data_IF_008818884220
#
_entry.id   IF_008818884220
#
_cell.length_a   1.000
_cell.length_b   1.000
_cell.length_c   1.000
_cell.angle_alpha   90.00
_cell.angle_beta   90.00
_cell.angle_gamma   90.00
#
_symmetry.space_group_name_H-M   'P 1'
#
loop_
_entity.id
_entity.type
_entity.pdbx_description
1 polymer ?
#
# COMPACT_ATOMS: atom_id res chain seq x y z
N UNK A 1 -47.90 -4.10 -3.95
CA UNK A 1 -46.88 -3.37 -2.85
C UNK A 1 -45.88 -4.58 -2.91
N UNK A 2 -44.94 -3.89 -3.40
CA UNK A 2 -43.86 -5.06 -3.37
C UNK A 2 -42.95 -4.98 -2.21
N UNK A 3 -42.41 -5.84 -1.42
CA UNK A 3 -41.89 -6.13 -0.34
C UNK A 3 -40.59 -4.73 -0.21
N UNK A 4 -40.10 -3.85 0.46
CA UNK A 4 -39.33 -3.26 1.05
C UNK A 4 -38.40 -3.98 0.77
N UNK A 5 -37.68 -3.94 0.27
CA UNK A 5 -36.06 -4.85 0.12
C UNK A 5 -35.61 -3.99 1.37
N UNK A 6 -35.08 -4.47 2.69
CA UNK A 6 -34.09 -3.69 3.25
C UNK A 6 -32.24 -3.21 2.84
N UNK A 7 -32.40 -2.14 3.70
CA UNK A 7 -31.06 -1.59 3.04
C UNK A 7 -29.96 -2.27 3.06
N UNK A 8 -29.38 -3.32 1.92
CA UNK A 8 -27.80 -3.67 1.92
C UNK A 8 -27.11 -3.03 2.34
N UNK A 9 -26.65 -2.35 4.17
CA UNK A 9 -25.57 -1.74 4.12
C UNK A 9 -24.26 -2.44 4.03
N UNK A 10 -23.18 -1.99 3.63
CA UNK A 10 -21.72 -2.42 3.35
C UNK A 10 -21.31 -3.11 4.15
N UNK A 11 -20.63 -4.16 4.42
CA UNK A 11 -19.73 -4.36 5.25
C UNK A 11 -18.99 -3.96 6.01
N UNK A 12 -18.34 -3.43 7.00
CA UNK A 12 -17.72 -2.63 8.07
C UNK A 12 -16.02 -3.25 6.81
N UNK A 13 -14.88 -1.77 6.90
CA UNK A 13 -13.63 -2.40 6.49
C UNK A 13 -12.95 -2.74 6.89
N UNK A 14 -12.43 -4.52 6.15
CA UNK A 14 -11.62 -5.09 6.23
C UNK A 14 -9.84 -5.12 6.12
N UNK A 15 -9.30 -5.02 6.81
CA UNK A 15 -8.67 -5.07 8.37
C UNK A 15 -9.81 -3.75 8.83
N UNK A 16 -10.02 -3.62 9.92
CA UNK A 16 -10.80 -1.82 10.83
C UNK A 16 -10.21 -0.90 10.63
N UNK A 17 -8.82 -0.87 10.82
CA UNK A 17 -8.05 0.01 10.55
C UNK A 17 -7.69 0.09 9.44
N UNK A 18 -8.12 0.21 8.33
CA UNK A 18 -7.51 0.46 7.16
C UNK A 18 -7.41 1.20 6.04
N UNK A 19 -8.54 2.09 6.80
CA UNK A 19 -8.34 3.68 6.08
C UNK A 19 -7.17 4.53 6.90
N UNK A 20 -6.97 4.43 8.67
CA UNK A 20 -5.74 4.62 9.18
C UNK A 20 -4.71 3.94 8.58
N UNK A 21 -4.38 3.07 8.46
CA UNK A 21 -3.11 2.43 7.92
C UNK A 21 -2.58 2.98 6.20
N UNK A 22 -3.55 3.11 5.29
CA UNK A 22 -3.98 3.78 4.19
C UNK A 22 -3.41 5.28 4.42
N UNK A 23 -3.77 6.09 5.13
CA UNK A 23 -3.50 7.25 5.73
C UNK A 23 -2.28 7.78 6.05
N UNK A 24 -1.50 6.88 6.99
CA UNK A 24 -0.22 6.55 7.67
C UNK A 24 0.85 6.32 6.34
N UNK A 25 0.47 5.42 5.55
CA UNK A 25 1.25 5.56 4.20
C UNK A 25 1.28 6.34 3.22
N UNK A 26 0.27 7.23 2.46
CA UNK A 26 0.36 7.66 1.64
C UNK A 26 0.45 9.04 2.38
N UNK A 27 0.26 9.60 3.63
CA UNK A 27 -0.12 10.88 4.49
C UNK A 27 1.56 11.23 4.66
N UNK A 28 2.23 10.54 5.10
CA UNK A 28 3.29 10.46 6.03
C UNK A 28 5.00 9.95 5.40
N UNK A 29 4.40 8.55 5.10
CA UNK A 29 5.36 7.30 4.68
C UNK A 29 5.94 7.74 3.57
N UNK A 30 4.78 8.20 2.76
CA UNK A 30 5.51 8.08 0.59
C UNK A 30 5.98 9.60 0.77
N UNK A 31 5.98 10.54 1.23
CA UNK A 31 6.15 11.82 1.01
C UNK A 31 7.70 12.08 1.47
N UNK A 32 8.18 11.24 2.76
CA UNK A 32 9.03 11.35 3.72
C UNK A 32 10.48 10.40 2.39
N UNK A 33 9.85 9.03 1.90
CA UNK A 33 10.52 8.44 1.00
C UNK A 33 10.84 9.30 -0.58
N UNK A 34 9.61 9.83 -0.55
CA UNK A 34 10.32 11.54 -1.79
C UNK A 34 11.16 12.17 -1.73
N UNK A 35 11.06 12.32 -0.38
CA UNK A 35 11.97 13.49 -0.30
C UNK A 35 13.34 13.01 0.21
N UNK A 36 13.63 12.06 0.52
CA UNK A 36 14.69 11.09 0.59
C UNK A 36 15.18 10.61 -0.51
N UNK A 37 14.72 9.98 -1.86
CA UNK A 37 15.05 9.95 -2.56
C UNK A 37 15.29 11.13 -3.74
N UNK A 38 14.84 12.35 -3.20
CA UNK A 38 15.63 13.48 -3.98
C UNK A 38 16.45 13.93 -3.61
N UNK A 39 16.76 13.37 -2.16
CA UNK A 39 17.87 14.08 -1.73
C UNK A 39 19.40 13.07 -1.64
N UNK A 40 19.12 11.67 -2.33
CA UNK A 40 20.24 10.80 -2.43
C UNK A 40 20.11 11.32 -4.18
N UNK A 41 19.40 11.76 -5.00
CA UNK A 41 20.06 12.40 -6.28
C UNK A 41 20.69 13.16 -6.28
N UNK A 42 20.30 14.70 -4.94
CA UNK A 42 21.32 15.95 -5.18
C UNK A 42 22.92 14.88 -4.58
N UNK A 43 22.65 13.89 -3.66
CA UNK A 43 24.03 13.65 -3.31
C UNK A 43 24.79 13.43 -4.07
N UNK A 44 24.19 12.44 -5.43
CA UNK A 44 24.88 11.48 -6.15
C UNK A 44 25.46 11.83 -7.77
N UNK A 45 24.77 13.17 -8.31
CA UNK A 45 25.13 13.63 -9.10
C UNK A 45 26.35 14.67 -8.92
N UNK A 46 27.21 14.83 -7.73
CA UNK A 46 28.33 15.30 -7.55
C UNK A 46 29.63 14.48 -7.77
N UNK A 47 28.99 12.95 -7.45
CA UNK A 47 30.11 12.24 -7.17
C UNK A 47 29.89 10.89 -8.90
N UNK A 48 29.11 11.61 -10.09
CA UNK A 48 28.91 10.38 -10.68
C UNK A 48 29.92 9.49 -11.58
N UNK A 49 31.23 10.39 -11.36
CA UNK A 49 32.21 9.72 -12.27
C UNK A 49 32.95 8.47 -10.99
N UNK A 50 32.56 8.52 -10.16
CA UNK A 50 32.95 7.06 -8.95
C UNK A 50 31.59 6.40 -9.09
N UNK A 51 30.90 6.40 -10.06
CA UNK A 51 29.82 5.36 -10.00
C UNK A 51 29.83 4.32 -11.49
N UNK A 52 29.70 3.04 -10.88
CA UNK A 52 29.86 2.36 -12.37
C UNK A 52 28.43 2.52 -13.21
N UNK A 53 27.81 2.86 -12.64
CA UNK A 53 26.40 3.45 -13.23
C UNK A 53 25.22 4.19 -12.65
N UNK A 54 26.20 5.48 -12.75
CA UNK A 54 25.37 6.78 -12.27
C UNK A 54 23.99 6.94 -12.92
N UNK A 55 24.01 6.79 -14.43
CA UNK A 55 22.31 6.91 -14.83
C UNK A 55 21.23 6.07 -14.87
N UNK A 56 21.61 4.82 -13.96
CA UNK A 56 20.51 4.29 -13.54
C UNK A 56 20.19 4.56 -12.52
N UNK A 57 20.98 4.73 -11.71
CA UNK A 57 21.03 4.81 -10.52
C UNK A 57 20.20 6.35 -10.20
N UNK A 58 20.16 7.45 -10.75
CA UNK A 58 19.85 8.18 -10.56
C UNK A 58 18.24 8.34 -11.37
N UNK A 59 18.00 7.64 -12.37
CA UNK A 59 16.65 7.41 -13.14
C UNK A 59 15.63 6.69 -11.75
N UNK A 60 16.27 5.88 -11.78
CA UNK A 60 15.62 4.55 -10.64
C UNK A 60 15.06 5.57 -9.56
N UNK A 61 16.54 6.50 -8.81
CA UNK A 61 15.70 7.24 -7.75
C UNK A 61 14.75 8.03 -7.88
N UNK A 62 14.94 8.34 -9.23
CA UNK A 62 13.99 9.71 -9.96
C UNK A 62 12.56 9.18 -10.12
N UNK A 63 12.47 7.61 -10.38
CA UNK A 63 11.48 6.83 -10.64
C UNK A 63 10.91 6.71 -9.58
N UNK A 64 11.14 6.33 -8.34
CA UNK A 64 10.48 6.08 -6.85
C UNK A 64 9.97 7.76 -6.34
N UNK A 65 10.59 8.59 -6.14
CA UNK A 65 10.25 9.93 -6.08
C UNK A 65 8.97 10.11 -6.60
N UNK A 66 8.76 10.23 -8.18
CA UNK A 66 7.96 10.10 -8.73
C UNK A 66 6.70 8.90 -8.35
N UNK A 67 6.73 8.03 -8.43
CA UNK A 67 6.00 7.18 -7.76
C UNK A 67 5.39 6.92 -6.18
N UNK A 68 6.34 7.75 -5.66
CA UNK A 68 5.98 7.85 -4.06
C UNK A 68 5.12 9.31 -4.14
N UNK A 69 5.15 10.16 -5.11
CA UNK A 69 4.04 11.27 -5.36
C UNK A 69 2.93 10.97 -5.88
N UNK A 70 2.70 10.09 -6.69
CA UNK A 70 1.10 9.33 -7.55
C UNK A 70 0.23 8.75 -5.90
N UNK A 71 1.19 8.05 -4.90
CA UNK A 71 0.50 7.41 -4.06
C UNK A 71 0.73 8.48 -3.04
N UNK A 72 1.01 9.68 -2.78
CA UNK A 72 0.37 10.65 -2.14
C UNK A 72 -1.16 11.68 -2.79
N UNK A 73 -0.48 11.57 -4.21
CA UNK A 73 -2.36 11.96 -4.69
C UNK A 73 -3.07 11.05 -4.97
N UNK A 74 -3.23 9.81 -4.85
CA UNK A 74 -4.08 8.66 -4.90
C UNK A 74 -4.60 8.55 -3.47
N UNK A 75 -3.79 8.89 -2.40
CA UNK A 75 -4.16 8.34 -1.06
C UNK A 75 -5.11 9.43 -0.90
N UNK A 76 -4.85 10.80 -1.18
CA UNK A 76 -6.11 12.19 -0.94
C UNK A 76 -6.73 11.72 -1.57
N UNK A 77 -6.56 11.65 -2.93
CA UNK A 77 -8.41 11.14 -3.87
C UNK A 77 -9.01 9.77 -2.95
N UNK A 78 -8.33 8.64 -2.25
CA UNK A 78 -8.70 7.90 -1.84
C UNK A 78 -9.80 8.14 -0.18
N UNK A 79 -8.78 9.25 0.36
CA UNK A 79 -9.63 9.99 1.60
C UNK A 79 -10.95 10.47 1.88
N UNK A 80 -11.26 10.99 0.27
CA UNK A 80 -12.60 11.51 0.00
C UNK A 80 -13.65 10.50 0.28
N UNK A 81 -13.45 9.44 -0.09
CA UNK A 81 -14.19 7.79 -0.46
C UNK A 81 -14.46 7.74 0.83
N UNK A 82 -13.40 7.92 2.02
CA UNK A 82 -13.44 7.31 3.35
C UNK A 82 -14.19 7.94 4.64
N UNK A 83 -15.72 7.09 3.45
CA UNK A 83 -17.11 7.29 4.99
C UNK A 83 -17.21 6.33 5.47
N UNK A 84 -17.50 6.70 7.06
CA UNK A 84 -18.16 5.79 7.71
C UNK A 84 -20.21 6.22 8.11
N UNK A 85 -20.57 5.09 8.13
CA UNK A 85 -22.01 5.19 8.73
C UNK A 85 -22.43 6.19 9.77
N UNK A 86 -21.91 6.23 10.60
CA UNK A 86 -21.98 7.48 11.65
C UNK A 86 -21.80 9.06 10.85
N UNK A 87 -20.62 9.26 10.19
CA UNK A 87 -20.43 10.49 9.59
C UNK A 87 -21.40 10.71 8.15
N UNK A 88 -22.25 9.86 7.51
CA UNK A 88 -23.31 9.83 6.99
C UNK A 88 -24.79 9.78 7.55
N UNK A 89 -25.06 9.79 8.98
CA UNK A 89 -26.04 9.94 9.67
C UNK A 89 -25.87 11.53 10.51
N UNK A 90 -24.78 11.92 10.09
CA UNK A 90 -24.98 13.27 10.44
C UNK A 90 -25.47 14.19 9.22
N UNK A 91 -24.60 13.85 8.21
CA UNK A 91 -25.08 14.82 6.90
C UNK A 91 -26.36 14.57 6.53
N UNK A 92 -27.35 13.81 6.77
CA UNK A 92 -28.60 13.63 5.89
C UNK A 92 -29.67 13.78 7.37
N UNK A 93 -30.51 15.39 7.62
CA UNK A 93 -31.16 15.04 8.40
C UNK A 93 -32.44 14.21 8.36
N UNK A 94 -32.66 13.81 7.54
CA UNK A 94 -34.09 12.61 6.85
C UNK A 94 -33.43 10.76 7.10
N UNK A 95 -32.27 10.89 7.44
CA UNK A 95 -31.21 9.68 7.71
C UNK A 95 -32.27 8.57 8.29
N UNK A 96 -33.30 8.87 8.84
CA UNK A 96 -34.38 7.64 9.49
C UNK A 96 -35.24 7.41 8.67
N UNK A 97 -35.68 8.17 7.62
CA UNK A 97 -36.69 7.82 6.39
C UNK A 97 -35.71 6.23 5.77
N UNK A 98 -36.46 5.30 5.57
CA UNK A 98 -36.38 3.77 5.13
C UNK A 98 -35.81 4.33 3.41
N UNK A 99 -36.29 4.83 2.76
CA UNK A 99 -35.96 5.17 1.53
C UNK A 99 -35.03 5.90 1.46
N UNK A 100 -34.25 6.94 2.05
CA UNK A 100 -33.51 7.56 2.74
C UNK A 100 -32.22 6.15 2.72
N UNK A 101 -32.85 5.83 3.41
CA UNK A 101 -31.46 4.13 4.31
C UNK A 101 -31.31 3.68 2.89
N UNK A 102 -31.80 3.27 2.33
CA UNK A 102 -31.92 2.34 0.86
C UNK A 102 -31.20 3.08 -0.09
N UNK A 103 -31.03 4.45 -0.71
CA UNK A 103 -30.14 5.46 -1.15
C UNK A 103 -28.64 6.11 -0.54
N UNK A 104 -28.48 5.85 0.72
CA UNK A 104 -27.81 6.01 0.98
C UNK A 104 -26.91 4.69 1.33
N UNK A 105 -27.14 4.01 1.93
CA UNK A 105 -26.67 2.57 1.47
C UNK A 105 -25.96 1.84 -0.04
N UNK A 106 -26.34 2.69 -0.45
CA UNK A 106 -26.00 2.04 -2.32
C UNK A 106 -24.58 3.13 -2.47
N UNK A 107 -25.19 4.40 -2.02
CA UNK A 107 -23.74 5.25 -1.96
C UNK A 107 -22.71 5.34 -1.09
N UNK A 108 -22.79 4.42 -0.13
CA UNK A 108 -21.71 3.73 1.14
C UNK A 108 -20.88 2.65 0.04
N UNK A 109 -21.85 1.91 -0.52
CA UNK A 109 -21.17 0.91 -1.55
C UNK A 109 -20.09 1.30 -2.71
N UNK A 110 -21.05 2.08 -3.79
CA UNK A 110 -20.55 2.81 -4.28
C UNK A 110 -18.45 3.36 -3.20
N UNK A 111 -19.06 4.38 -2.24
CA UNK A 111 -17.73 5.25 -2.26
C UNK A 111 -16.65 4.07 -1.54
N UNK A 112 -16.93 2.86 -1.20
CA UNK A 112 -16.16 1.75 -0.70
C UNK A 112 -15.46 1.29 -1.72
N UNK A 113 -16.12 0.87 -3.06
CA UNK A 113 -15.99 0.32 -4.05
C UNK A 113 -14.29 1.34 -4.79
N UNK A 114 -14.75 2.60 -5.29
CA UNK A 114 -13.89 3.61 -5.49
C UNK A 114 -12.80 3.70 -4.62
N UNK A 115 -12.71 3.79 -3.03
CA UNK A 115 -12.05 3.73 -2.54
C UNK A 115 -10.89 2.55 -2.28
N UNK A 116 -11.57 1.21 -2.62
CA UNK A 116 -11.15 -0.05 -2.57
C UNK A 116 -10.04 0.04 -4.16
N UNK A 117 -10.64 0.61 -5.04
CA UNK A 117 -9.97 0.66 -6.24
C UNK A 117 -8.54 1.87 -6.03
N UNK A 118 -8.61 2.74 -5.70
CA UNK A 118 -8.01 3.98 -5.11
C UNK A 118 -6.75 3.31 -4.33
N UNK A 119 -6.92 2.28 -3.40
CA UNK A 119 -6.28 2.10 -2.15
C UNK A 119 -5.44 0.66 -2.98
N UNK A 120 -5.83 0.17 -3.79
CA UNK A 120 -5.19 -0.87 -4.68
C UNK A 120 -3.81 -0.66 -5.16
N UNK A 121 -4.49 0.92 -6.16
CA UNK A 121 -3.71 1.56 -6.82
C UNK A 121 -2.61 2.34 -6.35
N UNK A 122 -2.84 2.28 -4.91
CA UNK A 122 -1.96 3.04 -4.02
C UNK A 122 -1.06 2.12 -3.68
N UNK A 123 -1.01 1.04 -3.03
CA UNK A 123 -0.15 -0.10 -3.20
C UNK A 123 0.72 -0.58 -3.70
N UNK A 124 0.25 -0.73 -5.21
CA UNK A 124 0.66 -1.25 -6.31
C UNK A 124 1.92 -0.24 -6.61
N UNK A 125 1.55 0.89 -6.94
CA UNK A 125 2.37 2.32 -7.02
C UNK A 125 3.47 2.27 -5.47
N UNK A 126 3.43 2.04 -4.77
CA UNK A 126 3.93 2.17 -3.45
C UNK A 126 4.94 0.79 -3.20
N UNK A 127 4.91 -0.09 -3.41
CA UNK A 127 5.40 -1.09 -3.93
C UNK A 127 6.71 -1.32 -4.65
N UNK A 128 6.03 -0.17 -6.11
CA UNK A 128 7.04 -0.48 -7.35
C UNK A 128 7.94 0.99 -7.03
N UNK A 129 7.78 1.66 -5.87
CA UNK A 129 8.42 2.62 -5.74
C UNK A 129 9.49 2.12 -4.71
N UNK A 130 9.38 1.59 -4.14
CA UNK A 130 10.38 1.08 -2.73
C UNK A 130 11.56 -0.12 -3.36
N UNK A 131 10.74 -0.57 -4.38
CA UNK A 131 11.30 -1.79 -5.65
C UNK A 131 12.22 -0.94 -6.32
N UNK A 132 12.30 0.27 -7.04
CA UNK A 132 12.89 1.74 -7.45
C UNK A 132 13.78 2.34 -6.68
N UNK A 133 13.62 2.30 -5.55
CA UNK A 133 14.63 2.88 -4.33
C UNK A 133 15.82 1.94 -4.03
N UNK A 134 15.19 0.92 -3.67
CA UNK A 134 16.06 -0.22 -3.10
C UNK A 134 16.90 -0.87 -4.31
N UNK A 135 16.31 -0.64 -5.64
CA UNK A 135 17.57 -0.95 -6.23
C UNK A 135 18.41 0.84 -7.18
N UNK A 136 17.69 1.27 -7.25
CA UNK A 136 18.63 2.50 -7.56
C UNK A 136 19.66 2.61 -6.14
N UNK A 137 19.40 2.25 -5.08
CA UNK A 137 20.70 2.32 -4.06
C UNK A 137 21.53 1.21 -4.37
N UNK A 138 21.36 -0.05 -4.87
CA UNK A 138 22.02 -1.01 -4.87
C UNK A 138 23.26 -0.69 -6.17
N UNK A 139 22.53 0.19 -7.32
CA UNK A 139 23.11 0.26 -8.51
C UNK A 139 24.23 1.83 -7.98
N UNK A 140 23.81 2.79 -6.91
CA UNK A 140 24.79 3.24 -6.61
C UNK A 140 25.16 3.31 -5.68
N UNK A 141 25.78 1.71 -5.04
CA UNK A 141 26.69 1.32 -4.01
C UNK A 141 27.81 0.46 -4.72
N UNK A 142 27.69 0.31 -6.49
CA UNK A 142 28.48 -0.73 -7.36
C UNK A 142 29.86 0.76 -7.31
N UNK A 143 30.84 0.51 -7.16
CA UNK A 143 31.95 1.46 -7.74
C UNK A 143 32.68 1.04 -8.68
N UNK A 144 33.43 1.93 -9.86
CA UNK A 144 34.01 1.39 -10.84
C UNK A 144 35.24 0.18 -10.20
N UNK A 145 35.55 0.84 -9.64
CA UNK A 145 36.70 -0.03 -8.40
C UNK A 145 36.02 -1.17 -7.71
N UNK A 146 37.19 -2.19 -7.17
CA UNK A 146 36.65 -3.22 -6.04
C UNK A 146 35.62 -2.43 -5.36
N UNK A 147 34.89 -3.67 -5.21
CA UNK A 147 34.08 -3.53 -4.03
C UNK A 147 34.23 -4.14 -2.57
N UNK A 148 34.13 -3.09 -1.68
CA UNK A 148 34.85 -3.30 0.00
C UNK A 148 33.91 -3.93 0.29
N UNK A 149 34.19 -5.23 1.10
CA UNK A 149 33.75 -6.10 1.99
C UNK A 149 32.47 -5.67 2.47
N UNK A 150 32.07 -4.68 3.16
CA UNK A 150 31.16 -4.17 3.81
C UNK A 150 30.02 -3.47 2.72
N UNK A 151 30.59 -2.98 1.77
CA UNK A 151 30.06 -2.63 0.50
C UNK A 151 29.04 -3.79 0.12
N UNK A 152 29.44 -4.92 -0.54
CA UNK A 152 29.16 -6.05 -0.70
C UNK A 152 27.96 -6.76 0.72
N UNK A 153 28.03 -6.74 1.66
CA UNK A 153 27.14 -6.66 2.82
C UNK A 153 25.87 -6.14 2.58
N UNK A 154 25.64 -4.38 2.52
CA UNK A 154 24.64 -3.90 1.79
C UNK A 154 23.99 -3.78 0.98
N UNK A 155 24.79 -4.33 0.17
CA UNK A 155 24.30 -4.61 -1.09
C UNK A 155 23.46 -6.07 -0.84
N UNK A 156 23.76 -6.85 -0.44
CA UNK A 156 23.23 -7.98 0.10
C UNK A 156 22.26 -7.82 0.71
N UNK A 157 21.71 -7.36 1.78
CA UNK A 157 20.94 -7.11 2.54
C UNK A 157 19.75 -6.31 1.81
N UNK A 158 20.46 -5.00 0.69
CA UNK A 158 19.51 -4.19 -0.12
C UNK A 158 18.57 -5.39 -1.00
N UNK A 159 19.63 -6.54 -1.18
CA UNK A 159 18.91 -7.31 -2.33
C UNK A 159 17.62 -8.18 -1.77
N UNK A 160 18.49 -9.17 -0.82
CA UNK A 160 17.37 -9.73 0.12
C UNK A 160 16.21 -8.90 0.80
N UNK A 161 15.75 -7.71 1.26
CA UNK A 161 15.04 -6.77 1.24
C UNK A 161 14.04 -6.84 -0.43
N UNK A 162 14.51 -6.46 -1.13
CA UNK A 162 14.32 -5.92 -2.55
C UNK A 162 13.65 -7.52 -3.09
N UNK A 163 14.16 -8.70 -2.87
CA UNK A 163 13.64 -9.97 -3.13
C UNK A 163 12.43 -9.80 -2.53
N UNK A 164 12.33 -9.89 -1.07
CA UNK A 164 11.20 -10.18 -0.23
C UNK A 164 9.92 -9.06 -0.63
N UNK A 165 10.11 -7.32 -0.95
CA UNK A 165 9.27 -7.31 -1.53
C UNK A 165 8.30 -7.62 -2.85
N UNK A 166 9.21 -7.72 -3.53
CA UNK A 166 9.54 -8.55 -5.30
C UNK A 166 8.43 -9.52 -4.74
N UNK A 167 8.37 -10.59 -4.10
CA UNK A 167 8.09 -11.54 -3.81
C UNK A 167 6.29 -11.21 -3.45
N UNK A 168 6.32 -10.58 -2.67
CA UNK A 168 5.43 -9.92 -1.87
C UNK A 168 4.13 -9.64 -2.62
N UNK A 169 4.84 -8.69 -3.68
CA UNK A 169 4.21 -7.82 -5.25
C UNK A 169 4.28 -9.06 -5.91
N UNK A 170 4.95 -10.09 -6.25
CA UNK A 170 4.01 -11.31 -7.36
C UNK A 170 3.33 -12.20 -6.60
N UNK A 171 2.94 -11.90 -5.26
CA UNK A 171 1.77 -12.84 -4.35
C UNK A 171 0.59 -12.12 -4.38
N UNK A 172 0.50 -10.78 -4.22
CA UNK A 172 -0.76 -10.34 -4.69
C UNK A 172 -1.26 -10.04 -6.18
N UNK A 173 -0.03 -10.15 -6.85
CA UNK A 173 -0.48 -9.88 -8.60
C UNK A 173 -0.68 -11.19 -9.43
N UNK A 174 0.05 -12.33 -8.99
CA UNK A 174 -0.39 -13.82 -9.68
C UNK A 174 -1.90 -14.34 -8.86
N UNK A 175 -1.73 -14.06 -7.87
CA UNK A 175 -3.01 -14.67 -6.82
C UNK A 175 -2.36 -15.94 -6.16
N UNK A 176 -2.68 -16.58 -5.20
CA UNK A 176 -2.31 -17.40 -3.52
C UNK A 176 -2.19 -19.04 -5.43
N UNK A 177 -2.90 -19.07 -6.04
CA UNK A 177 -3.07 -20.75 -6.65
C UNK A 177 -1.70 -20.29 -7.59
N UNK A 178 -0.78 -19.89 -7.87
CA UNK A 178 0.41 -19.77 -8.85
C UNK A 178 1.69 -19.48 -8.18
N UNK A 179 1.62 -19.26 -6.55
CA UNK A 179 2.69 -19.60 -5.68
C UNK A 179 3.68 -20.41 -5.29
N UNK A 180 4.51 -20.52 -5.41
CA UNK A 180 4.65 -21.98 -4.64
C UNK A 180 4.72 -21.74 -3.47
N UNK A 181 5.06 -23.35 -2.42
CA UNK A 181 3.87 -23.04 -1.09
C UNK A 181 5.43 -22.67 -0.06
N UNK A 182 6.71 -22.69 -0.48
CA UNK A 182 8.22 -22.04 0.22
C UNK A 182 8.06 -20.71 0.34
N UNK A 183 7.79 -19.81 -1.13
CA UNK A 183 7.61 -18.43 -1.44
C UNK A 183 6.61 -17.93 -0.04
N UNK A 184 5.35 -18.41 -0.19
CA UNK A 184 4.37 -18.14 0.75
C UNK A 184 4.70 -18.34 2.32
N UNK A 185 5.17 -19.78 2.60
CA UNK A 185 6.03 -19.98 4.03
C UNK A 185 7.31 -18.54 4.33
N UNK A 186 8.33 -18.05 3.25
CA UNK A 186 9.04 -17.04 3.33
C UNK A 186 8.28 -15.78 3.71
N UNK A 187 7.34 -15.00 3.00
CA UNK A 187 6.27 -13.89 3.41
C UNK A 187 5.83 -14.29 4.48
N UNK A 188 5.21 -15.36 4.67
CA UNK A 188 4.54 -15.59 6.03
C UNK A 188 5.61 -15.29 7.12
N UNK A 189 6.29 -15.86 7.40
CA UNK A 189 7.57 -15.70 8.06
C UNK A 189 7.87 -14.29 8.69
N UNK A 190 8.40 -13.71 7.73
CA UNK A 190 8.65 -12.52 7.32
C UNK A 190 7.64 -11.02 7.86
N UNK A 191 6.41 -11.41 7.74
CA UNK A 191 5.01 -10.38 8.11
C UNK A 191 4.54 -10.94 9.49
N UNK A 192 4.57 -10.53 9.90
CA UNK A 192 4.31 -10.72 11.53
C UNK A 192 2.90 -11.29 11.31
N UNK A 193 2.71 -12.11 12.12
CA UNK A 193 1.30 -13.30 12.29
C UNK A 193 0.04 -12.30 13.07
N UNK A 194 -0.73 -12.54 12.38
CA UNK A 194 -2.29 -11.71 13.19
C UNK A 194 -2.77 -12.30 13.96
N UNK A 195 -2.28 -11.88 15.43
CA UNK A 195 -2.81 -12.21 16.98
C UNK A 195 -4.24 -13.47 16.34
N UNK A 196 -3.82 -14.37 17.38
CA UNK A 196 -4.84 -15.18 17.05
C UNK A 196 -6.62 -14.41 17.78
N UNK A 197 -7.44 -14.11 16.83
CA UNK A 197 -8.82 -13.38 17.45
C UNK A 197 -9.60 -14.87 17.79
N UNK A 198 -9.77 -14.86 19.46
CA UNK A 198 -10.48 -15.35 20.09
C UNK A 198 -11.86 -15.72 18.70
N UNK A 199 -12.36 -16.89 18.93
CA UNK A 199 -13.73 -17.05 17.71
C UNK A 199 -14.74 -16.44 18.99
N UNK A 200 -15.32 -15.78 18.94
CA UNK A 200 -16.50 -15.85 20.03
C UNK A 200 -17.56 -16.67 20.16
N UNK A 201 -17.94 -16.84 20.93
CA UNK A 201 -18.67 -18.65 20.87
C UNK A 201 -19.66 -18.08 19.97
N UNK A 202 -20.16 -18.11 18.81
CA UNK A 202 -21.10 -17.59 17.95
C UNK A 202 -22.46 -18.56 18.29
N UNK A 203 -22.71 -17.20 19.03
CA UNK A 203 -24.34 -17.68 19.64
C UNK A 203 -25.27 -16.50 18.07
N UNK A 204 -25.73 -17.80 17.69
CA UNK A 204 -27.05 -17.25 16.60
C UNK A 204 -28.02 -16.49 17.47
N UNK A 205 -28.82 -15.77 16.71
CA UNK A 205 -29.73 -14.82 17.79
C UNK A 205 -30.29 -15.61 17.79
N UNK A 206 -31.08 -15.24 19.36
CA UNK A 206 -32.37 -16.19 19.92
C UNK A 206 -33.34 -15.78 18.73
N UNK A 207 -34.27 -16.88 18.30
CA UNK A 207 -35.50 -17.04 17.50
C UNK A 207 -36.46 -15.81 18.18
#
# INVERSE_FOLDING_TARGET
MTAREEPRWPAPPEPYGAFTAVDSLGGVAAPLLAGFAVALIGLLVPGADSLRHPDAALLLLALAAVLFLQVVQLNARARGYAVSPAQVREWYPDFDDPARQAVVAWELRHHRDCWAHLVRRTRVRYNIAILALTAGLMVALVPRGPVAPLRVAAIVVLGLFALLELLELADRTLGTRRVPRLVRRAVHAAAPADPPVPRPPFQPPAP
#
